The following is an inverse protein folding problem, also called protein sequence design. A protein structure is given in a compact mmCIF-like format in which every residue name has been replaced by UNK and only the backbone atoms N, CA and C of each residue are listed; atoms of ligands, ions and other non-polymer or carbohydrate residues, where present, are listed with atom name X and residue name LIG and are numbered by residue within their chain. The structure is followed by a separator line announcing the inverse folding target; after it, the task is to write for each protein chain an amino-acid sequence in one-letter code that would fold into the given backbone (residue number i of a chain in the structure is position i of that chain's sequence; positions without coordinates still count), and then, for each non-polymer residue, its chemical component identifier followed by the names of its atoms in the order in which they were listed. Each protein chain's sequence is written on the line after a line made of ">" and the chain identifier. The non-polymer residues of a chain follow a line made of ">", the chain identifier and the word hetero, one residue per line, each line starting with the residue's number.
data_IF_734691180091
#
_entry.id   IF_734691180091
#
_cell.length_a   1.000
_cell.length_b   1.000
_cell.length_c   1.000
_cell.angle_alpha   90.00
_cell.angle_beta   90.00
_cell.angle_gamma   90.00
#
_symmetry.space_group_name_H-M   'P 1'
#
loop_
_entity.id
_entity.type
_entity.pdbx_description
1 polymer ?
#
# COMPACT_ATOMS: atom_id res chain seq x y z
N UNK A 1 -22.74 -7.77 -20.20
CA UNK A 1 -22.36 -6.85 -18.68
C UNK A 1 -23.08 -7.87 -17.86
N UNK A 2 -22.27 -8.16 -16.75
CA UNK A 2 -22.89 -9.24 -15.69
C UNK A 2 -22.50 -8.52 -13.88
N UNK A 3 -23.30 -7.72 -13.61
CA UNK A 3 -22.57 -7.91 -12.46
C UNK A 3 -23.17 -8.26 -11.69
N UNK A 4 -22.51 -8.90 -10.48
CA UNK A 4 -22.64 -9.32 -9.50
C UNK A 4 -22.43 -9.06 -7.86
N UNK A 5 -23.67 -8.52 -7.23
CA UNK A 5 -23.31 -8.32 -5.87
C UNK A 5 -23.09 -9.86 -5.31
N UNK A 6 -22.55 -9.81 -4.20
CA UNK A 6 -22.42 -10.68 -3.16
C UNK A 6 -22.41 -10.05 -1.75
N UNK A 7 -23.17 -9.92 -1.29
CA UNK A 7 -23.35 -9.55 0.25
C UNK A 7 -22.57 -10.82 1.21
N UNK A 8 -21.68 -10.41 2.02
CA UNK A 8 -21.10 -11.13 3.51
C UNK A 8 -20.81 -10.31 4.94
N UNK A 9 -20.94 -10.80 5.73
CA UNK A 9 -21.25 -10.10 7.03
C UNK A 9 -20.34 -9.12 7.73
N UNK A 10 -20.45 -8.00 8.30
CA UNK A 10 -19.74 -6.94 8.89
C UNK A 10 -18.72 -7.97 10.21
N UNK A 11 -17.23 -8.10 10.34
CA UNK A 11 -16.86 -7.93 11.72
C UNK A 11 -16.51 -6.23 12.08
N UNK A 12 -16.84 -6.03 12.83
CA UNK A 12 -16.90 -4.78 13.65
C UNK A 12 -15.57 -4.10 14.45
N UNK A 13 -14.42 -4.52 14.38
CA UNK A 13 -13.29 -4.28 15.23
C UNK A 13 -11.98 -3.85 15.00
N UNK A 14 -11.89 -3.57 13.45
CA UNK A 14 -10.63 -2.91 12.88
C UNK A 14 -9.18 -3.87 13.63
N UNK A 15 -9.06 -4.76 14.50
CA UNK A 15 -7.76 -4.92 14.61
C UNK A 15 -7.18 -6.49 14.45
N UNK A 16 -6.39 -6.58 13.40
CA UNK A 16 -5.81 -7.94 13.52
C UNK A 16 -5.70 -9.30 14.69
N UNK A 17 -6.50 -10.06 14.70
CA UNK A 17 -6.33 -11.44 15.05
C UNK A 17 -5.11 -11.54 15.37
N UNK A 18 -4.60 -12.05 16.40
CA UNK A 18 -2.74 -13.14 16.21
C UNK A 18 -3.13 -14.14 15.92
N UNK A 19 -3.06 -14.32 14.48
CA UNK A 19 -3.00 -15.49 13.47
C UNK A 19 -4.29 -16.59 13.44
N UNK A 20 -5.16 -15.71 12.49
CA UNK A 20 -5.78 -17.01 12.21
C UNK A 20 -5.77 -17.26 10.98
N UNK A 21 -4.88 -18.69 11.07
CA UNK A 21 -4.61 -19.68 10.68
C UNK A 21 -5.63 -20.16 9.56
N UNK A 22 -7.18 -19.90 9.30
CA UNK A 22 -8.04 -20.20 8.80
C UNK A 22 -8.18 -19.52 7.39
N UNK A 23 -7.17 -18.21 7.45
CA UNK A 23 -7.62 -17.83 5.95
C UNK A 23 -6.72 -17.87 5.35
N UNK A 24 -7.40 -18.66 3.14
CA UNK A 24 -6.11 -18.68 3.11
C UNK A 24 -5.13 -17.96 2.46
N UNK A 25 -4.03 -18.12 2.35
CA UNK A 25 -2.79 -17.46 1.46
C UNK A 25 -3.20 -17.14 0.28
N UNK A 26 -3.61 -15.54 -0.24
CA UNK A 26 -3.57 -15.51 -1.75
C UNK A 26 -2.80 -15.90 -2.99
N UNK A 27 -1.67 -16.88 -3.58
CA UNK A 27 -0.84 -17.06 -4.21
C UNK A 27 -0.88 -15.81 -5.77
N UNK A 28 -0.08 -15.16 -5.62
CA UNK A 28 -0.34 -13.83 -6.63
C UNK A 28 0.25 -14.89 -8.58
N UNK A 29 -0.30 -15.65 -8.73
CA UNK A 29 -0.39 -16.35 -9.91
C UNK A 29 -1.82 -16.37 -10.89
N UNK A 30 -1.78 -15.27 -12.12
CA UNK A 30 -3.15 -15.55 -13.16
C UNK A 30 -2.90 -14.30 -14.18
N UNK A 31 -2.60 -13.37 -14.47
CA UNK A 31 -2.99 -12.11 -14.99
C UNK A 31 -1.56 -11.78 -15.27
N UNK A 32 -1.88 -11.04 -17.00
CA UNK A 32 -0.88 -10.58 -18.03
C UNK A 32 -0.12 -9.46 -16.52
N UNK A 33 1.13 -9.80 -16.71
CA UNK A 33 1.89 -9.10 -15.83
C UNK A 33 1.98 -7.32 -15.95
N UNK A 34 1.84 -6.36 -15.03
CA UNK A 34 2.14 -5.50 -15.11
C UNK A 34 3.32 -5.42 -15.77
N UNK A 35 3.99 -4.68 -17.07
CA UNK A 35 4.82 -4.56 -17.56
C UNK A 35 5.62 -4.15 -16.41
N UNK A 36 7.14 -4.35 -16.39
CA UNK A 36 8.07 -4.29 -15.39
C UNK A 36 8.03 -2.56 -15.61
N UNK A 37 7.81 -2.23 -17.47
CA UNK A 37 8.16 -0.87 -17.34
C UNK A 37 7.00 -0.09 -17.39
N UNK A 38 5.49 -0.61 -17.27
CA UNK A 38 4.86 0.70 -16.12
C UNK A 38 5.26 1.03 -15.01
N UNK A 39 5.58 -0.05 -13.99
CA UNK A 39 5.72 0.00 -12.42
C UNK A 39 7.09 0.98 -12.52
N UNK A 40 7.79 0.63 -13.54
CA UNK A 40 8.89 1.76 -13.42
C UNK A 40 8.81 3.28 -13.68
N UNK A 41 7.72 3.02 -14.74
CA UNK A 41 7.50 4.55 -15.59
C UNK A 41 6.90 5.26 -14.11
N UNK A 42 5.48 4.95 -14.10
CA UNK A 42 4.87 5.76 -13.03
C UNK A 42 5.61 5.75 -11.62
N UNK A 43 6.73 5.35 -11.23
CA UNK A 43 7.71 5.97 -10.55
C UNK A 43 8.78 6.88 -10.86
N UNK A 44 8.96 6.58 -12.04
CA UNK A 44 10.35 7.35 -12.82
C UNK A 44 9.64 8.79 -13.10
N UNK A 45 8.05 8.91 -13.64
CA UNK A 45 7.64 10.04 -13.98
C UNK A 45 7.25 10.79 -12.73
N UNK A 46 6.92 10.36 -11.75
CA UNK A 46 7.26 10.77 -10.26
C UNK A 46 8.05 11.62 -9.27
N UNK A 47 9.27 10.89 -10.00
CA UNK A 47 10.28 11.48 -9.37
C UNK A 47 11.44 12.66 -10.88
N UNK A 48 10.88 12.71 -11.78
CA UNK A 48 11.10 13.25 -12.44
C UNK A 48 10.68 14.95 -12.29
N UNK A 49 9.40 15.07 -11.90
CA UNK A 49 8.68 16.52 -11.28
C UNK A 49 9.86 16.83 -10.29
N UNK A 50 11.14 16.40 -10.00
CA UNK A 50 12.13 16.78 -8.75
C UNK A 50 11.78 16.14 -7.62
N UNK A 51 12.12 16.11 -6.30
CA UNK A 51 12.18 15.62 -5.00
C UNK A 51 12.31 16.14 -4.10
N UNK A 52 11.64 16.07 -3.10
CA UNK A 52 12.00 17.08 -1.73
C UNK A 52 12.68 15.44 -0.86
N UNK A 53 13.52 14.81 -0.66
CA UNK A 53 14.25 13.93 0.03
C UNK A 53 14.01 13.82 1.41
N UNK A 54 13.33 12.82 1.99
CA UNK A 54 12.76 12.68 3.10
C UNK A 54 13.70 11.35 3.85
N UNK A 55 14.70 11.33 4.76
CA UNK A 55 15.49 9.95 4.95
C UNK A 55 15.31 9.82 6.95
N UNK A 56 14.00 9.95 7.07
CA UNK A 56 13.68 10.12 8.85
C UNK A 56 13.92 9.20 9.61
N UNK A 57 14.92 9.58 10.81
CA UNK A 57 15.25 8.45 11.61
C UNK A 57 14.12 8.86 12.99
N UNK A 58 14.08 7.20 13.61
CA UNK A 58 12.92 7.45 14.85
C UNK A 58 11.50 7.38 14.43
N UNK A 59 10.85 7.32 15.24
CA UNK A 59 8.94 7.10 14.45
C UNK A 59 8.64 8.32 14.74
N UNK A 60 9.52 9.53 15.39
CA UNK A 60 8.54 10.84 15.46
C UNK A 60 9.15 11.56 13.93
N UNK A 61 10.07 11.20 13.62
CA UNK A 61 10.09 11.82 12.13
C UNK A 61 10.04 11.24 10.74
N UNK A 62 9.42 9.77 11.16
CA UNK A 62 9.08 9.46 10.33
C UNK A 62 7.45 9.55 10.29
N UNK A 63 7.05 9.61 11.13
CA UNK A 63 5.09 10.69 11.34
C UNK A 63 5.31 12.03 10.87
N UNK A 64 6.29 12.75 11.00
CA UNK A 64 6.26 13.90 10.53
C UNK A 64 7.00 14.20 9.19
N UNK A 65 7.68 13.03 8.47
CA UNK A 65 8.12 12.99 7.01
C UNK A 65 6.65 12.38 5.95
N UNK A 66 6.09 11.61 6.50
CA UNK A 66 4.72 10.78 5.90
C UNK A 66 3.59 11.97 5.70
N UNK A 67 3.55 13.09 6.80
CA UNK A 67 2.28 14.12 6.99
C UNK A 67 2.49 15.46 5.83
N UNK A 68 2.37 15.75 4.53
CA UNK A 68 2.69 16.56 3.64
C UNK A 68 1.42 17.17 2.91
N UNK A 69 0.56 17.41 3.64
CA UNK A 69 -0.85 18.33 3.50
C UNK A 69 -0.46 19.68 2.88
N UNK A 70 0.67 20.06 2.46
CA UNK A 70 0.45 21.74 2.07
C UNK A 70 1.11 21.23 0.27
N UNK A 71 2.36 19.84 0.27
CA UNK A 71 3.08 19.95 -0.72
C UNK A 71 4.09 20.64 -0.21
N UNK A 72 5.08 20.24 -1.09
CA UNK A 72 6.73 21.32 -1.29
C UNK A 72 6.64 22.20 -1.86
N UNK A 73 7.81 23.13 -1.74
CA UNK A 73 7.94 24.01 -2.56
C UNK A 73 8.16 24.03 -3.68
N UNK A 74 7.94 24.74 -4.92
CA UNK A 74 8.45 24.79 -6.38
C UNK A 74 7.93 23.44 -7.44
N UNK A 75 6.52 23.00 -6.98
CA UNK A 75 6.36 22.10 -7.43
C UNK A 75 6.90 20.54 -7.04
N UNK A 76 7.76 20.73 -6.47
CA UNK A 76 8.21 19.08 -5.88
C UNK A 76 7.47 18.18 -5.39
N UNK A 77 7.80 17.11 -5.24
CA UNK A 77 7.02 16.20 -4.57
C UNK A 77 8.23 15.88 -3.23
N UNK A 78 7.35 15.16 -2.73
CA UNK A 78 8.22 14.66 -1.14
C UNK A 78 8.47 13.20 -1.47
N UNK A 79 9.38 12.59 -1.65
CA UNK A 79 9.83 11.27 -1.22
C UNK A 79 10.37 11.15 -0.05
N UNK A 80 9.32 9.81 1.02
CA UNK A 80 10.00 9.74 2.27
C UNK A 80 10.46 8.28 2.23
N UNK A 81 11.88 8.53 2.44
CA UNK A 81 12.45 6.86 1.90
C UNK A 81 12.71 6.15 3.36
N UNK A 82 11.93 5.28 3.83
CA UNK A 82 11.81 4.22 4.64
C UNK A 82 13.00 2.73 4.52
N UNK A 83 13.74 2.76 5.28
CA UNK A 83 15.01 1.60 5.46
C UNK A 83 14.47 0.64 7.09
N UNK A 84 15.45 -0.27 7.02
CA UNK A 84 15.28 -1.01 8.03
C UNK A 84 15.99 -0.17 9.65
N UNK A 85 17.02 0.65 9.82
CA UNK A 85 17.41 1.69 10.24
C UNK A 85 16.28 2.64 11.04
N UNK A 86 15.32 2.95 10.07
CA UNK A 86 14.69 4.10 10.57
C UNK A 86 14.05 4.29 11.54
N UNK A 87 13.10 2.97 12.09
CA UNK A 87 12.85 3.14 13.48
C UNK A 87 13.45 2.44 14.47
N UNK A 88 14.88 2.47 14.33
CA UNK A 88 15.69 1.66 15.09
C UNK A 88 15.25 -0.07 15.46
N UNK A 89 16.03 -0.56 15.99
CA UNK A 89 15.36 -2.03 15.35
C UNK A 89 14.42 -2.41 16.08
N UNK A 90 13.41 -1.92 16.55
CA UNK A 90 12.27 -1.50 17.36
C UNK A 90 11.25 -1.78 15.77
N UNK A 91 10.83 -3.09 15.60
CA UNK A 91 9.83 -3.29 14.99
C UNK A 91 8.45 -2.47 15.43
N UNK A 92 7.72 -1.66 14.65
CA UNK A 92 6.73 -1.62 15.72
C UNK A 92 5.05 -1.70 14.82
N UNK A 93 4.63 -2.23 15.87
CA UNK A 93 3.11 -2.51 15.31
C UNK A 93 2.39 -0.73 15.05
N UNK A 94 2.83 -0.15 15.29
CA UNK A 94 1.93 1.10 15.27
C UNK A 94 1.64 1.55 13.49
N UNK A 95 0.42 1.89 13.27
CA UNK A 95 0.04 2.88 12.12
C UNK A 95 1.10 3.71 11.98
N UNK A 96 1.73 4.57 10.62
CA UNK A 96 2.28 5.30 10.66
C UNK A 96 0.78 6.21 9.70
N UNK A 97 0.44 7.54 9.58
CA UNK A 97 -0.40 7.80 9.23
C UNK A 97 0.57 8.41 7.91
N UNK A 98 -0.15 8.48 6.24
CA UNK A 98 0.69 9.45 5.04
C UNK A 98 -0.59 10.22 4.91
N UNK A 99 -0.20 11.43 4.69
CA UNK A 99 -0.70 12.28 4.40
C UNK A 99 0.16 13.06 2.96
N UNK A 100 -1.29 13.12 1.57
CA UNK A 100 -0.83 13.43 0.50
C UNK A 100 -1.21 15.15 0.34
N UNK A 101 -0.27 15.88 -0.10
CA UNK A 101 -0.71 17.08 -0.37
C UNK A 101 -2.20 17.23 -1.09
N UNK A 102 -2.56 18.19 -0.49
CA UNK A 102 -4.02 18.83 -1.38
C UNK A 102 -4.02 19.17 -2.59
N UNK A 103 -3.36 19.35 -3.32
CA UNK A 103 -2.89 19.95 -4.71
C UNK A 103 -3.29 19.31 -5.40
N UNK A 104 -3.29 17.77 -5.13
CA UNK A 104 -3.63 16.42 -5.85
C UNK A 104 -2.08 16.02 -6.81
N UNK A 105 -0.97 16.30 -6.28
CA UNK A 105 0.66 15.67 -6.07
C UNK A 105 0.52 14.38 -5.26
N UNK A 106 1.14 13.23 -5.68
CA UNK A 106 0.95 12.41 -4.68
C UNK A 106 2.19 12.46 -3.95
N UNK A 107 2.34 12.11 -2.76
CA UNK A 107 3.75 11.95 -1.85
C UNK A 107 3.71 10.75 -1.86
N UNK A 108 5.59 10.47 -2.51
CA UNK A 108 6.05 9.36 -2.83
C UNK A 108 6.78 8.43 -1.47
N UNK A 109 6.27 7.38 -1.03
CA UNK A 109 6.77 6.36 0.21
C UNK A 109 8.04 5.45 -0.66
N UNK A 110 8.92 5.48 -0.14
CA UNK A 110 10.04 4.30 -0.98
C UNK A 110 10.34 3.47 0.48
N UNK A 111 9.51 1.98 0.31
CA UNK A 111 10.09 1.41 2.12
C UNK A 111 11.01 0.25 0.62
N UNK A 112 12.81 0.63 1.54
CA UNK A 112 13.65 -0.37 1.13
C UNK A 112 14.09 -1.13 1.99
N UNK A 113 13.53 -1.06 2.97
CA UNK A 113 14.15 -2.44 3.97
C UNK A 113 12.75 -2.00 5.20
N UNK A 114 13.29 -2.66 6.46
CA UNK A 114 11.87 -2.88 7.88
C UNK A 114 10.38 -3.18 7.17
N UNK A 115 9.96 -3.42 8.52
CA UNK A 115 8.42 -3.33 8.20
C UNK A 115 7.69 -2.38 8.58
N UNK A 116 6.80 -1.85 8.14
CA UNK A 116 6.18 -0.57 8.02
C UNK A 116 4.88 -0.75 7.92
N UNK A 117 3.68 -0.44 8.86
CA UNK A 117 2.56 0.08 8.65
C UNK A 117 1.67 1.18 8.23
N UNK A 118 1.18 1.46 7.05
CA UNK A 118 1.23 2.60 6.47
C UNK A 118 -0.32 2.98 6.85
N UNK A 119 -0.83 4.02 6.89
CA UNK A 119 -2.45 4.25 6.86
C UNK A 119 -2.45 5.64 5.90
N UNK A 120 -2.73 5.69 4.87
CA UNK A 120 -2.88 6.42 3.54
C UNK A 120 -4.61 6.65 4.16
N UNK A 121 -4.53 8.31 4.90
CA UNK A 121 -5.56 8.94 5.23
C UNK A 121 -6.20 10.25 4.57
N UNK A 122 -5.62 10.60 3.94
CA UNK A 122 -6.21 11.63 2.85
C UNK A 122 -4.89 11.76 1.66
N UNK A 123 -5.41 12.28 0.27
CA UNK A 123 -4.77 12.99 -0.64
C UNK A 123 -4.47 11.40 -1.51
N UNK A 124 -3.52 11.74 -2.38
CA UNK A 124 -2.73 10.61 -3.09
C UNK A 124 -1.17 10.08 -2.63
N UNK A 125 -1.36 8.80 -2.09
CA UNK A 125 0.04 8.23 -1.80
C UNK A 125 0.41 7.07 -3.18
N UNK A 126 2.04 7.67 -3.37
CA UNK A 126 2.57 6.25 -5.06
C UNK A 126 3.63 5.67 -3.51
N UNK A 127 3.03 4.01 -3.42
CA UNK A 127 3.95 3.55 -2.02
C UNK A 127 4.89 2.66 -2.97
N UNK A 128 5.87 2.78 -3.16
CA UNK A 128 6.83 1.85 -3.67
C UNK A 128 7.25 0.52 -2.19
N UNK A 129 7.31 -0.47 -2.42
CA UNK A 129 7.90 -1.35 -1.55
C UNK A 129 8.62 -2.57 -2.27
N UNK A 130 9.75 -2.46 -1.93
CA UNK A 130 10.99 -2.79 -2.34
C UNK A 130 11.62 -3.33 -0.68
N UNK A 131 11.03 -3.59 0.45
CA UNK A 131 11.45 -4.63 1.56
C UNK A 131 11.25 -5.86 1.29
N UNK A 132 13.04 -6.84 1.93
CA UNK A 132 12.70 -7.89 2.24
C UNK A 132 11.76 -8.63 3.21
N UNK A 133 11.17 -7.66 3.96
CA UNK A 133 10.07 -7.56 5.18
C UNK A 133 8.70 -7.61 4.24
N UNK A 134 7.12 -7.95 5.28
CA UNK A 134 6.12 -7.82 5.13
C UNK A 134 6.08 -6.56 5.07
N UNK A 135 5.21 -5.36 4.41
CA UNK A 135 4.67 -4.46 4.99
C UNK A 135 2.93 -4.43 4.55
N UNK A 136 2.38 -3.32 5.37
CA UNK A 136 1.13 -3.08 5.23
C UNK A 136 0.44 -1.79 4.92
N UNK A 137 0.31 -1.83 4.05
CA UNK A 137 -0.88 -0.72 3.60
C UNK A 137 -1.79 -0.80 3.38
N UNK A 138 -2.99 0.44 4.13
CA UNK A 138 -4.37 0.40 4.76
C UNK A 138 -4.54 1.52 3.86
N UNK A 139 -5.56 1.83 3.23
CA UNK A 139 -5.93 3.39 2.12
C UNK A 139 -7.17 3.23 3.10
N UNK A 140 -7.76 4.47 3.41
CA UNK A 140 -8.96 5.26 4.16
C UNK A 140 -10.36 5.65 3.56
N UNK A 141 -11.11 5.99 3.66
CA UNK A 141 -12.28 6.60 2.89
C UNK A 141 -12.06 8.32 2.47
N UNK A 142 -11.78 8.10 1.16
CA UNK A 142 -11.78 9.23 0.27
C UNK A 142 -10.73 9.65 -0.38
N UNK A 143 -9.27 8.35 0.02
CA UNK A 143 -7.28 8.38 0.48
C UNK A 143 -7.52 8.16 -1.22
N UNK A 144 -6.16 8.07 -1.68
CA UNK A 144 -6.08 7.73 -3.07
C UNK A 144 -5.10 6.92 -3.10
N UNK A 145 -4.72 6.06 -3.13
CA UNK A 145 -3.54 5.01 -3.10
C UNK A 145 -2.77 4.39 -4.48
N UNK A 146 -1.37 4.57 -4.77
CA UNK A 146 -0.68 3.80 -6.00
C UNK A 146 -0.04 2.48 -5.31
N UNK A 147 0.11 1.46 -5.06
CA UNK A 147 0.85 0.67 -4.60
C UNK A 147 1.50 -0.22 -5.86
N UNK A 148 3.32 0.09 -5.42
CA UNK A 148 3.67 -0.84 -6.60
C UNK A 148 4.88 -1.53 -5.38
N UNK A 149 4.23 -2.89 -5.73
CA UNK A 149 5.43 -3.98 -5.11
C UNK A 149 6.15 -4.51 -5.98
N UNK A 150 7.30 -4.62 -5.75
CA UNK A 150 8.79 -5.07 -6.01
C UNK A 150 8.14 -6.67 -6.42
N UNK A 151 9.68 -7.45 -7.49
CA UNK A 151 9.52 -9.18 -7.50
C UNK A 151 9.70 -9.23 -5.91
N UNK A 152 9.24 -10.58 -5.58
CA UNK A 152 9.70 -11.32 -4.24
C UNK A 152 9.30 -10.48 -3.00
N UNK A 153 8.44 -9.72 -3.57
CA UNK A 153 8.58 -8.81 -1.57
C UNK A 153 6.97 -9.17 -1.15
N UNK A 154 6.88 -9.01 -0.03
CA UNK A 154 5.28 -9.22 0.83
C UNK A 154 4.99 -7.80 1.05
N UNK A 155 3.56 -7.46 0.97
CA UNK A 155 3.05 -6.42 0.81
C UNK A 155 1.61 -6.65 1.18
N UNK A 156 0.80 -6.42 2.11
CA UNK A 156 -0.32 -6.49 2.27
C UNK A 156 -1.44 -5.39 2.09
N UNK A 157 -2.81 -5.00 1.84
CA UNK A 157 -3.40 -4.35 1.11
C UNK A 157 -4.70 -4.09 2.04
N UNK A 158 -5.39 -3.13 2.73
CA UNK A 158 -6.59 -2.85 3.17
C UNK A 158 -7.21 -1.58 2.56
N UNK A 159 -7.91 -1.86 1.98
CA UNK A 159 -9.02 -0.66 1.03
C UNK A 159 -10.33 -0.33 1.91
N UNK A 160 -10.41 0.87 2.53
CA UNK A 160 -11.68 1.20 2.98
C UNK A 160 -12.46 1.55 2.67
N UNK A 161 -13.74 1.60 2.80
CA UNK A 161 -15.21 2.21 1.93
C UNK A 161 -14.90 3.84 0.89
N UNK A 162 -14.58 3.98 0.04
CA UNK A 162 -14.47 4.92 -0.80
C UNK A 162 -12.97 5.55 -1.12
N UNK A 163 -12.53 4.18 -1.05
CA UNK A 163 -10.64 4.69 -0.94
C UNK A 163 -10.73 4.21 -2.38
N UNK A 164 -9.49 4.87 -3.43
CA UNK A 164 -9.85 4.34 -4.15
C UNK A 164 -8.17 3.89 -4.85
N UNK A 165 -7.55 2.53 -4.88
CA UNK A 165 -6.30 1.86 -5.07
C UNK A 165 -6.04 1.38 -6.58
N UNK A 166 -4.83 1.88 -6.98
CA UNK A 166 -3.99 1.47 -8.45
C UNK A 166 -3.42 0.13 -7.62
N UNK A 167 -3.05 -1.09 -7.51
CA UNK A 167 -2.09 -2.26 -6.84
C UNK A 167 -1.22 -2.51 -8.39
N UNK A 168 -0.22 -2.65 -8.36
CA UNK A 168 0.54 -3.41 -9.32
C UNK A 168 1.83 -3.80 -8.46
N UNK A 169 1.58 -5.41 -8.31
CA UNK A 169 1.80 -6.23 -7.96
C UNK A 169 3.35 -7.05 -9.27
N UNK A 170 4.73 -6.92 -8.41
CA UNK A 170 6.05 -7.24 -9.24
C UNK A 170 5.72 -9.25 -9.49
N UNK A 171 6.57 -9.55 -10.17
CA UNK A 171 6.79 -10.79 -10.29
C UNK A 171 6.71 -11.86 -9.15
N UNK A 172 6.35 -12.70 -8.33
CA UNK A 172 6.27 -13.71 -7.21
C UNK A 172 5.99 -12.33 -5.90
N UNK A 173 5.70 -11.39 -6.38
CA UNK A 173 4.91 -10.60 -5.04
C UNK A 173 3.84 -11.56 -4.20
N UNK A 174 3.47 -11.25 -2.98
CA UNK A 174 2.80 -11.78 -2.13
C UNK A 174 1.83 -10.46 -0.76
N UNK A 175 1.07 -11.48 -0.68
CA UNK A 175 0.33 -10.81 1.04
C UNK A 175 -1.35 -11.40 0.85
N UNK A 176 -1.87 -10.46 1.52
CA UNK A 176 -3.01 -10.32 1.78
C UNK A 176 -3.93 -8.86 1.26
N UNK A 177 -5.16 -9.24 0.57
CA UNK A 177 -5.82 -8.43 0.41
C UNK A 177 -6.83 -8.22 1.21
N UNK A 178 -7.70 -7.17 1.84
CA UNK A 178 -8.99 -6.63 1.96
C UNK A 178 -9.84 -5.24 1.55
N UNK A 179 -10.47 -5.62 0.79
CA UNK A 179 -11.25 -4.27 0.24
C UNK A 179 -12.85 -4.84 1.12
N UNK A 180 -13.10 -3.55 1.62
CA UNK A 180 -14.35 -2.93 1.83
C UNK A 180 -15.61 -3.02 0.80
N UNK A 181 -16.30 -2.83 1.07
CA UNK A 181 -17.78 -2.77 -0.25
C UNK A 181 -17.53 -0.92 -0.40
N UNK A 182 -17.49 -0.73 -1.78
CA UNK A 182 -17.27 0.51 -1.91
C UNK A 182 -16.51 1.06 -2.13
N UNK A 183 -15.30 0.27 -2.02
CA UNK A 183 -13.75 0.50 -2.48
C UNK A 183 -13.67 0.31 -3.64
N UNK A 184 -12.98 1.58 -4.65
CA UNK A 184 -12.36 0.44 -6.07
C UNK A 184 -10.91 0.42 -6.04
N UNK A 185 -10.82 -0.83 -6.27
CA UNK A 185 -9.29 -1.81 -6.19
C UNK A 185 -9.31 -2.29 -7.48
N UNK A 186 -8.11 -1.69 -8.51
CA UNK A 186 -7.68 -1.89 -9.78
C UNK A 186 -6.01 -2.78 -9.35
N UNK A 187 -6.22 -3.40 -9.39
CA UNK A 187 -4.76 -4.56 -9.55
C UNK A 187 -4.64 -5.01 -10.97
N UNK A 188 -3.16 -4.98 -11.02
CA UNK A 188 -2.20 -5.22 -11.97
C UNK A 188 -1.06 -6.02 -11.83
N UNK A 189 -0.43 -7.09 -12.44
CA UNK A 189 -0.09 -7.68 -12.22
C UNK A 189 -0.54 -9.10 -11.83
N UNK A 190 0.68 -10.28 -11.59
CA UNK A 190 -0.14 -11.82 -11.46
C UNK A 190 -0.55 -11.75 -10.17
N UNK A 191 -1.68 -12.00 -10.30
CA UNK A 191 -2.28 -12.03 -9.01
C UNK A 191 -3.49 -13.65 -9.40
N UNK A 192 -3.44 -14.43 -8.47
CA UNK A 192 -4.26 -15.84 -8.30
C UNK A 192 -5.21 -15.22 -7.61
N UNK A 193 -6.77 -15.42 -7.60
CA UNK A 193 -7.07 -15.63 -6.48
C UNK A 193 -7.50 -17.03 -6.30
N UNK A 194 -6.59 -17.28 -5.06
CA UNK A 194 -7.02 -18.47 -4.28
C UNK A 194 -9.01 -18.40 -3.90
N UNK A 195 -9.94 -19.36 -4.37
CA UNK A 195 -11.05 -19.57 -4.00
C UNK A 195 -11.15 -20.37 -3.30
N UNK A 196 -11.20 -20.64 -2.29
CA UNK A 196 -11.43 -21.49 -1.03
C UNK A 196 -12.51 -21.22 -0.78
N UNK A 197 -14.23 -22.22 -0.79
CA UNK A 197 -15.06 -22.63 -0.87
C UNK A 197 -14.81 -22.86 1.04
N UNK A 198 -16.06 -21.72 1.13
CA UNK A 198 -16.54 -22.02 2.64
C UNK A 198 -18.00 -22.80 2.81
N UNK A 199 -17.44 -23.75 3.24
CA UNK A 199 -18.54 -24.78 4.03
C UNK A 199 -18.37 -24.55 5.37
N UNK A 200 -19.33 -23.77 6.45
CA UNK A 200 -18.82 -23.85 7.24
C UNK A 200 -19.52 -25.15 7.87
N UNK A 201 -18.73 -25.91 8.72
CA UNK A 201 -19.57 -26.76 9.37
C UNK A 201 -19.69 -26.22 11.24
#
# INVERSE_FOLDING_TARGET
>A
MTSFEVQHPRATDGTFATKDQGAPEVSLNGWPVAEAATRSSIWSDALERGTADRAPVGSAQTAAALRNTRGEADGAVRRVILRADTLGQRSTTRDFDVVGPSDGRPILVDVRGGMFRLKVTSGHAIVRADSGHGNVVTVSDGATATVLVENDRKMSLRAEHGSVVDLFAGVDARGYQHVEEGALVTARGHLERMSGDFTTA
#
